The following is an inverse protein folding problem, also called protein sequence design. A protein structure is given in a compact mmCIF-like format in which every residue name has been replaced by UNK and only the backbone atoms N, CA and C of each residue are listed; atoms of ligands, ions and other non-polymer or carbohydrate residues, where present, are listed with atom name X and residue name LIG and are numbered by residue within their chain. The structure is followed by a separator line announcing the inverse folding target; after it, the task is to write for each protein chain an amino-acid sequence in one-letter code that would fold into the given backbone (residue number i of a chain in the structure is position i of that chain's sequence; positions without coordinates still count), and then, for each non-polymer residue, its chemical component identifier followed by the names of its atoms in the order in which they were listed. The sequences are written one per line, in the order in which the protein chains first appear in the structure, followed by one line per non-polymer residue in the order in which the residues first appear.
data_IF_277831632933
#
_entry.id   IF_277831632933
#
_cell.length_a   1.000
_cell.length_b   1.000
_cell.length_c   1.000
_cell.angle_alpha   90.00
_cell.angle_beta   90.00
_cell.angle_gamma   90.00
#
_symmetry.space_group_name_H-M   'P 1'
#
loop_
_entity.id
_entity.type
_entity.pdbx_description
1 polymer ?
#
# COMPACT_ATOMS: atom_id res chain seq x y z
N UNK A 1 -10.41 -25.91 -7.81
CA UNK A 1 -10.09 -24.71 -7.50
C UNK A 1 -10.98 -23.26 -8.44
N UNK A 2 -11.23 -22.15 -8.02
CA UNK A 2 -11.73 -21.01 -8.95
C UNK A 2 -11.11 -21.07 -10.18
N UNK A 3 -11.64 -20.96 -11.27
CA UNK A 3 -10.30 -20.38 -12.79
C UNK A 3 -10.55 -18.98 -12.65
N UNK A 4 -9.51 -18.63 -13.24
CA UNK A 4 -9.37 -16.81 -13.53
C UNK A 4 -10.04 -16.45 -13.86
N UNK A 5 -10.43 -15.03 -13.68
CA UNK A 5 -11.20 -14.14 -13.58
C UNK A 5 -10.67 -13.31 -15.45
N UNK A 6 -9.59 -12.99 -14.93
CA UNK A 6 -8.43 -11.98 -15.78
C UNK A 6 -8.43 -13.15 -17.50
N UNK A 7 -8.84 -12.44 -18.35
CA UNK A 7 -8.53 -13.39 -19.66
C UNK A 7 -7.57 -13.00 -20.04
N UNK A 8 -6.15 -13.78 -19.98
CA UNK A 8 -4.97 -13.74 -20.03
C UNK A 8 -4.72 -14.16 -21.62
N UNK A 9 -4.56 -13.89 -22.57
CA UNK A 9 -3.92 -14.30 -23.98
C UNK A 9 -2.85 -15.12 -23.87
N UNK A 10 -1.88 -15.66 -23.58
CA UNK A 10 -1.20 -16.71 -23.56
C UNK A 10 -1.00 -17.92 -22.47
N UNK A 11 -0.62 -18.97 -22.90
CA UNK A 11 -0.45 -19.87 -22.57
C UNK A 11 0.01 -19.97 -21.00
N UNK A 12 -0.87 -19.46 -19.47
CA UNK A 12 -0.55 -19.75 -18.68
C UNK A 12 0.13 -21.09 -18.02
N UNK A 13 1.00 -21.15 -17.65
CA UNK A 13 1.77 -22.51 -16.69
C UNK A 13 0.51 -22.70 -15.95
N UNK A 14 0.23 -23.85 -15.59
CA UNK A 14 -0.71 -24.48 -14.51
C UNK A 14 -0.81 -23.89 -13.43
N UNK A 15 0.28 -23.89 -12.44
CA UNK A 15 0.65 -23.12 -11.43
C UNK A 15 -0.02 -21.82 -11.14
N UNK A 16 0.49 -20.80 -12.14
CA UNK A 16 0.23 -19.67 -12.80
C UNK A 16 -1.51 -19.40 -12.52
N UNK A 17 -2.04 -20.54 -13.56
CA UNK A 17 -3.56 -20.64 -13.85
C UNK A 17 -4.27 -20.81 -12.37
N UNK A 18 -4.15 -21.29 -11.54
CA UNK A 18 -4.45 -21.99 -10.54
C UNK A 18 -4.48 -21.22 -9.47
N UNK A 19 -3.39 -20.34 -9.50
CA UNK A 19 -2.84 -19.49 -8.08
C UNK A 19 -3.87 -18.22 -8.53
N UNK A 20 -3.84 -17.26 -9.57
CA UNK A 20 -4.27 -16.33 -10.46
C UNK A 20 -5.57 -16.73 -9.42
N UNK A 21 -6.43 -17.64 -10.42
CA UNK A 21 -7.56 -17.61 -9.70
C UNK A 21 -8.34 -17.86 -8.63
N UNK A 22 -7.24 -18.45 -7.70
CA UNK A 22 -7.56 -18.72 -6.47
C UNK A 22 -7.71 -17.20 -5.71
N UNK A 23 -6.39 -16.33 -5.95
CA UNK A 23 -6.72 -14.75 -5.65
C UNK A 23 -7.33 -14.19 -6.21
N UNK A 24 -7.97 -14.36 -7.24
CA UNK A 24 -9.23 -13.59 -7.75
C UNK A 24 -10.37 -14.07 -7.40
N UNK A 25 -10.63 -14.77 -6.43
CA UNK A 25 -11.90 -15.37 -6.23
C UNK A 25 -11.52 -14.96 -4.90
N UNK A 26 -10.46 -14.98 -3.87
CA UNK A 26 -10.18 -14.62 -2.74
C UNK A 26 -11.12 -13.10 -2.62
N UNK A 27 -10.42 -11.85 -3.79
CA UNK A 27 -10.59 -10.51 -3.67
C UNK A 27 -11.94 -10.86 -4.31
N UNK A 28 -13.06 -11.30 -4.75
CA UNK A 28 -13.90 -11.18 -5.20
C UNK A 28 -15.54 -10.47 -4.72
N UNK A 29 -16.33 -9.78 -5.40
CA UNK A 29 -17.11 -9.41 -4.67
C UNK A 29 -18.21 -10.34 -3.89
N UNK A 30 -17.90 -11.48 -4.26
CA UNK A 30 -19.02 -12.84 -3.99
C UNK A 30 -17.66 -13.40 -2.47
N UNK A 31 -16.82 -13.68 -2.65
CA UNK A 31 -15.59 -13.88 -1.32
C UNK A 31 -16.35 -12.53 -0.16
N UNK A 32 -15.77 -11.00 -0.82
CA UNK A 32 -15.67 -10.39 -0.02
C UNK A 32 -17.10 -9.82 0.59
N UNK A 33 -18.33 -10.14 0.20
CA UNK A 33 -19.52 -10.03 0.76
C UNK A 33 -19.88 -11.09 1.99
N UNK A 34 -19.17 -12.51 1.98
CA UNK A 34 -19.30 -13.32 3.05
C UNK A 34 -18.29 -13.38 3.95
N UNK A 35 -16.71 -12.95 3.76
CA UNK A 35 -15.96 -13.12 4.55
C UNK A 35 -15.28 -11.96 5.68
N UNK A 36 -15.82 -12.01 6.71
CA UNK A 36 -15.76 -11.10 7.57
C UNK A 36 -14.43 -11.16 8.00
N UNK A 37 -13.57 -12.12 8.36
CA UNK A 37 -11.94 -12.29 8.74
C UNK A 37 -11.33 -10.75 7.32
N UNK A 38 -11.63 -11.15 6.12
CA UNK A 38 -10.93 -10.50 5.26
C UNK A 38 -11.33 -8.88 4.59
N UNK A 39 -12.85 -8.92 5.20
CA UNK A 39 -12.83 -7.30 5.58
C UNK A 39 -12.36 -6.80 6.74
N UNK A 40 -12.00 -7.86 8.02
CA UNK A 40 -11.54 -7.26 9.05
C UNK A 40 -9.68 -6.90 8.64
N UNK A 41 -9.16 -7.15 7.83
CA UNK A 41 -7.89 -7.34 7.17
C UNK A 41 -7.61 -6.02 6.47
N UNK A 42 -8.71 -5.58 5.89
CA UNK A 42 -9.10 -4.53 4.91
C UNK A 42 -8.70 -3.06 5.52
N UNK A 43 -8.16 -2.22 5.62
CA UNK A 43 -7.84 -0.99 5.73
C UNK A 43 -9.19 -0.01 5.14
N UNK A 44 -9.30 1.60 5.48
CA UNK A 44 -10.18 2.64 5.21
C UNK A 44 -10.04 2.63 3.63
N UNK A 45 -9.21 1.85 2.60
CA UNK A 45 -9.06 2.82 1.61
C UNK A 45 -9.28 0.82 0.73
N UNK A 46 -9.63 -0.32 1.60
CA UNK A 46 -10.36 -1.83 1.16
C UNK A 46 -8.79 -2.18 0.78
N UNK A 47 -7.28 -1.87 1.03
CA UNK A 47 -6.16 -2.52 1.17
C UNK A 47 -5.88 -4.04 2.11
N UNK A 48 -5.49 -4.96 1.41
CA UNK A 48 -4.91 -5.73 2.15
C UNK A 48 -3.65 -6.36 1.99
N UNK A 49 -2.76 -6.29 3.20
CA UNK A 49 -1.57 -6.89 2.78
C UNK A 49 -1.05 -8.33 2.06
N UNK A 50 -0.03 -8.36 0.80
CA UNK A 50 -0.25 -9.38 0.48
C UNK A 50 0.67 -10.52 0.98
N UNK A 51 1.20 -10.52 1.89
CA UNK A 51 1.81 -11.38 3.56
C UNK A 51 0.49 -12.36 3.46
N UNK A 52 -0.61 -11.39 4.01
CA UNK A 52 -1.63 -11.99 4.50
C UNK A 52 -2.05 -13.43 3.54
N UNK A 53 -2.77 -12.20 2.54
CA UNK A 53 -3.32 -12.96 1.26
C UNK A 53 -2.21 -14.66 0.87
N UNK A 54 -0.80 -14.43 1.27
CA UNK A 54 0.31 -15.42 0.70
C UNK A 54 0.00 -16.70 2.30
N UNK A 55 -0.07 -16.06 3.14
CA UNK A 55 -0.36 -17.03 4.26
C UNK A 55 -1.37 -17.87 4.09
N UNK A 56 -2.70 -17.69 3.16
CA UNK A 56 -3.85 -18.70 3.33
C UNK A 56 -3.83 -20.18 2.85
N UNK A 57 -4.14 -21.03 3.38
CA UNK A 57 -4.20 -22.58 3.12
C UNK A 57 -4.38 -22.55 1.91
N UNK A 58 -4.89 -22.56 0.68
CA UNK A 58 -4.87 -22.60 -0.36
C UNK A 58 -3.87 -22.26 -1.10
N UNK A 59 -3.61 -21.14 -0.71
CA UNK A 59 -2.12 -19.89 -1.67
C UNK A 59 -1.15 -20.59 -1.33
N UNK A 60 -0.84 -21.61 0.11
CA UNK A 60 0.08 -21.83 0.92
C UNK A 60 0.41 -23.52 0.24
N UNK A 61 -0.71 -24.17 -0.33
CA UNK A 61 -1.05 -25.31 -1.22
C UNK A 61 -0.27 -25.52 -2.36
N UNK A 62 -0.34 -24.12 -2.77
CA UNK A 62 -0.10 -23.76 -4.34
C UNK A 62 1.78 -23.26 -4.73
N UNK A 63 2.41 -22.43 -3.46
CA UNK A 63 3.24 -22.10 -3.67
C UNK A 63 3.43 -21.04 -1.91
N UNK A 64 4.51 -21.57 -1.64
CA UNK A 64 5.06 -20.76 -0.56
C UNK A 64 5.84 -19.18 -0.96
N UNK A 65 6.34 -18.93 -1.65
CA UNK A 65 6.92 -17.79 -1.93
C UNK A 65 5.93 -16.61 -2.30
N UNK A 66 6.36 -15.86 -1.49
CA UNK A 66 5.37 -14.34 -1.39
C UNK A 66 5.49 -13.58 -2.43
N UNK A 67 6.58 -13.30 -2.89
CA UNK A 67 7.37 -12.81 -4.41
C UNK A 67 6.78 -13.40 -5.69
N UNK A 68 6.27 -14.51 -5.67
CA UNK A 68 5.39 -15.27 -6.13
C UNK A 68 4.10 -15.14 -6.44
N UNK A 69 3.88 -14.60 -5.60
CA UNK A 69 2.26 -14.26 -5.25
C UNK A 69 2.03 -12.71 -5.79
N UNK A 70 3.26 -12.13 -5.44
CA UNK A 70 2.79 -10.85 -6.16
C UNK A 70 3.06 -10.98 -7.49
N UNK A 71 3.84 -11.43 -8.10
CA UNK A 71 3.82 -11.07 -9.43
C UNK A 71 2.83 -11.65 -10.18
N UNK A 72 2.00 -12.82 -9.43
CA UNK A 72 1.02 -13.37 -10.54
C UNK A 72 -0.39 -12.23 -10.28
N UNK A 73 -0.31 -11.78 -8.83
CA UNK A 73 -1.79 -10.97 -8.52
C UNK A 73 -1.12 -9.71 -9.43
N UNK A 74 0.14 -9.40 -10.32
CA UNK A 74 0.25 -8.39 -11.09
C UNK A 74 -0.14 -8.88 -12.17
N UNK A 75 -0.39 -9.59 -12.71
CA UNK A 75 -1.24 -10.54 -14.03
C UNK A 75 -2.42 -10.53 -13.91
N UNK A 76 -3.38 -9.83 -12.53
CA UNK A 76 -4.66 -9.75 -13.05
C UNK A 76 -5.00 -8.30 -13.16
N UNK A 77 -6.22 -8.37 -14.08
CA UNK A 77 -6.97 -7.26 -14.33
C UNK A 77 -8.00 -6.75 -13.57
N UNK A 78 -8.53 -7.52 -12.42
CA UNK A 78 -9.72 -7.36 -11.26
C UNK A 78 -8.56 -6.84 -10.16
N UNK A 79 -7.38 -6.84 -9.97
CA UNK A 79 -7.20 -6.09 -8.83
C UNK A 79 -6.16 -4.89 -9.20
N UNK A 80 -5.78 -4.24 -7.84
CA UNK A 80 -4.49 -3.42 -8.11
C UNK A 80 -3.60 -3.53 -7.01
N UNK A 81 -2.25 -3.28 -7.06
CA UNK A 81 -1.05 -3.63 -6.53
C UNK A 81 -0.48 -2.09 -5.82
N UNK A 82 -0.38 -1.65 -4.63
CA UNK A 82 0.31 -0.59 -4.20
C UNK A 82 1.54 -1.21 -3.10
N UNK A 83 2.71 -0.97 -3.41
CA UNK A 83 3.76 -1.75 -2.36
C UNK A 83 3.37 -3.13 -2.01
N UNK A 84 3.22 -3.42 -0.42
CA UNK A 84 2.87 -4.82 -0.18
C UNK A 84 1.60 -5.30 0.04
N UNK A 85 0.46 -4.25 -0.53
CA UNK A 85 -0.63 -3.77 -0.41
C UNK A 85 -1.78 -4.65 -1.73
N UNK A 86 -2.43 -4.68 -1.72
CA UNK A 86 -3.65 -5.46 -2.72
C UNK A 86 -4.95 -5.05 -2.69
N UNK A 87 -6.09 -4.25 -3.37
CA UNK A 87 -7.08 -4.40 -3.11
C UNK A 87 -7.87 -4.46 -4.88
N UNK A 88 -9.25 -4.57 -4.67
CA UNK A 88 -9.97 -4.47 -5.93
C UNK A 88 -9.95 -3.56 -6.73
N UNK A 89 -9.81 -3.50 -8.10
CA UNK A 89 -9.75 -2.53 -8.75
C UNK A 89 -10.69 -1.83 -9.30
N UNK A 90 -11.25 -2.28 -9.83
CA UNK A 90 -13.06 -2.04 -10.51
C UNK A 90 -14.19 -2.13 -10.51
N UNK A 91 -14.49 -1.84 -8.64
CA UNK A 91 -15.89 -2.06 -7.88
C UNK A 91 -15.51 -1.49 -6.45
N UNK A 92 -16.72 -1.78 -5.92
CA UNK A 92 -17.07 -0.96 -4.69
C UNK A 92 -16.46 -1.74 -3.48
N UNK A 93 -15.11 -1.57 -3.55
CA UNK A 93 -14.33 -2.27 -2.29
C UNK A 93 -14.42 -1.23 -0.99
N UNK A 94 -15.02 -0.16 -1.39
CA UNK A 94 -16.00 0.56 -0.35
C UNK A 94 -16.87 0.17 0.38
N UNK A 95 -17.88 -0.94 -0.02
CA UNK A 95 -18.78 -1.33 0.67
C UNK A 95 -18.78 -2.63 1.46
N UNK A 96 -17.07 -3.17 0.75
CA UNK A 96 -16.89 -4.16 2.15
C UNK A 96 -15.87 -3.83 3.12
N UNK A 97 -15.53 -2.31 3.19
CA UNK A 97 -14.85 -1.56 4.29
C UNK A 97 -15.42 -1.63 5.52
N UNK A 98 -15.11 -2.09 6.89
CA UNK A 98 -15.61 -2.14 8.08
C UNK A 98 -15.95 -0.61 8.87
N UNK A 99 -16.73 -0.55 9.31
CA UNK A 99 -16.64 0.69 10.59
C UNK A 99 -15.66 0.57 11.27
N UNK A 100 -15.01 1.65 11.58
CA UNK A 100 -13.44 1.46 12.63
C UNK A 100 -12.53 0.87 11.83
N UNK A 101 -12.21 0.50 10.20
CA UNK A 101 -11.39 0.21 9.58
C UNK A 101 -10.36 1.10 10.03
N UNK A 102 -8.93 0.71 9.78
CA UNK A 102 -7.56 1.33 10.19
C UNK A 102 -6.95 2.27 9.01
N UNK A 103 -7.04 3.45 8.99
CA UNK A 103 -6.42 4.55 8.46
C UNK A 103 -5.54 3.65 7.50
N UNK A 104 -5.74 4.08 5.95
CA UNK A 104 -4.29 3.16 4.92
C UNK A 104 -3.74 4.22 5.11
N UNK A 105 -2.28 3.68 4.88
CA UNK A 105 -1.14 4.34 4.97
C UNK A 105 -0.87 4.09 3.32
N UNK A 106 -1.03 3.61 2.62
CA UNK A 106 -0.89 3.55 1.02
C UNK A 106 -0.10 4.35 0.49
N UNK A 107 -2.00 5.91 0.53
CA UNK A 107 -1.91 7.14 0.03
C UNK A 107 -1.46 8.20 0.09
N UNK A 108 -0.72 8.12 1.32
CA UNK A 108 -0.15 8.99 2.02
C UNK A 108 1.62 9.78 1.38
N UNK A 109 1.87 8.71 -0.06
CA UNK A 109 3.16 9.25 -0.82
C UNK A 109 2.50 10.32 -1.61
N UNK A 110 1.41 10.80 -1.85
CA UNK A 110 1.15 11.87 -2.68
C UNK A 110 0.83 13.41 -2.27
N UNK A 111 2.14 13.58 -0.93
CA UNK A 111 1.69 15.08 -0.40
C UNK A 111 3.16 15.31 0.41
N UNK A 112 3.93 15.03 0.16
CA UNK A 112 5.35 16.16 0.80
C UNK A 112 5.87 17.03 -0.53
N UNK A 113 5.18 17.18 -1.78
CA UNK A 113 6.22 18.68 -2.00
C UNK A 113 4.86 19.49 -2.20
N UNK A 114 5.85 20.70 -1.23
CA UNK A 114 5.59 22.05 -0.90
C UNK A 114 4.35 22.19 -0.43
N UNK A 115 4.66 22.34 0.97
CA UNK A 115 4.41 23.36 2.05
C UNK A 115 5.46 23.97 3.02
N UNK A 116 6.38 25.36 2.58
CA UNK A 116 7.56 25.88 3.78
C UNK A 116 6.97 26.24 5.09
N UNK A 117 7.47 25.65 6.16
CA UNK A 117 7.27 25.59 7.34
C UNK A 117 6.79 27.03 7.94
N UNK A 118 5.69 27.46 8.49
CA UNK A 118 5.15 28.15 9.11
C UNK A 118 5.22 28.05 10.93
N UNK A 119 6.67 28.68 11.03
CA UNK A 119 6.58 28.39 12.51
C UNK A 119 7.37 30.07 12.44
N UNK A 120 6.88 31.12 12.43
CA UNK A 120 6.40 31.63 13.97
C UNK A 120 7.73 32.65 14.54
N UNK A 121 7.64 33.87 14.58
CA UNK A 121 8.73 35.12 15.37
C UNK A 121 8.80 34.66 16.25
N UNK A 122 10.59 34.79 17.44
CA UNK A 122 10.37 35.34 18.25
C UNK A 122 11.79 37.02 17.61
N UNK A 123 10.92 37.75 17.83
CA UNK A 123 11.94 39.10 18.28
C UNK A 123 12.71 38.93 20.07
N UNK A 124 13.78 39.17 19.60
CA UNK A 124 14.73 39.46 20.79
C UNK A 124 15.92 40.89 20.31
N UNK A 125 15.44 42.11 20.42
CA UNK A 125 16.24 43.01 20.38
C UNK A 125 17.04 42.66 22.03
N UNK A 126 18.22 42.80 22.02
CA UNK A 126 19.13 43.48 23.02
C UNK A 126 20.53 43.96 22.53
N UNK A 127 20.95 45.21 23.31
CA UNK A 127 21.85 46.24 22.79
C UNK A 127 23.14 45.89 22.43
N UNK A 128 23.73 47.34 21.39
CA UNK A 128 25.61 47.27 21.68
C UNK A 128 26.53 46.88 22.81
N UNK A 129 27.01 46.91 22.47
CA UNK A 129 28.73 47.36 22.67
C UNK A 129 29.97 47.29 22.01
N UNK A 130 29.88 48.99 22.27
CA UNK A 130 31.36 48.87 21.25
C UNK A 130 32.78 48.60 22.86
N UNK A 131 33.77 48.57 21.58
CA UNK A 131 35.19 48.60 22.08
C UNK A 131 36.01 47.30 22.37
N UNK A 132 36.91 47.17 21.94
CA UNK A 132 38.31 48.00 21.92
C UNK A 132 39.25 47.18 20.50
N UNK A 133 39.78 48.70 20.20
CA UNK A 133 41.16 48.70 19.75
C UNK A 133 42.49 47.56 19.82
N UNK A 134 42.89 47.00 18.51
CA UNK A 134 44.07 46.30 18.37
C UNK A 134 45.05 46.55 17.40
N UNK A 135 45.95 46.97 17.17
CA UNK A 135 46.66 47.75 16.13
C UNK A 135 48.17 47.07 15.79
N UNK A 136 48.44 47.33 14.31
CA UNK A 136 50.01 46.69 13.99
C UNK A 136 50.10 45.15 13.24
N UNK A 137 50.05 45.30 11.57
CA UNK A 137 51.64 45.64 11.13
C UNK A 137 51.59 46.84 9.82
N UNK A 138 52.88 47.82 9.91
CA UNK A 138 53.48 48.04 8.91
C UNK A 138 55.29 47.41 9.24
N UNK A 139 55.54 46.66 7.77
CA UNK A 139 56.73 46.34 7.87
C UNK A 139 56.81 46.17 6.18
#
# INVERSE_FOLDING_TARGET
MPAPISRISVALDPTVYYLLGQLEYYLSPQNLAQDFFLRQKMDSHGWIPIPLIASFNRVRQITTDESFVRDVLGMSSVVEIQGDMVRMKEGEWERFVLPGAQTSRVDSIHDFSLTPSSEEESEDEEEEEEEEEVVFVMG
#
